data_IF_384204496418
#
_entry.id   IF_384204496418
#
_cell.length_a   1.000
_cell.length_b   1.000
_cell.length_c   1.000
_cell.angle_alpha   90.00
_cell.angle_beta   90.00
_cell.angle_gamma   90.00
#
_symmetry.space_group_name_H-M   'P 1'
#
loop_
_entity.id
_entity.type
_entity.pdbx_description
1 polymer ?
#
# COMPACT_ATOMS: atom_id res chain seq x y z
N UNK A 1 7.81 17.46 -28.21
CA UNK A 1 6.16 16.54 -27.48
C UNK A 1 6.75 16.52 -25.91
N UNK A 2 5.78 16.57 -24.96
CA UNK A 2 5.70 16.33 -23.69
C UNK A 2 6.04 14.70 -23.73
N UNK A 3 7.11 13.80 -22.99
CA UNK A 3 6.89 12.85 -22.93
C UNK A 3 5.63 12.28 -21.99
N UNK A 4 5.05 11.16 -22.68
CA UNK A 4 4.10 10.78 -21.36
C UNK A 4 4.66 10.68 -20.48
N UNK A 5 3.94 10.41 -19.35
CA UNK A 5 3.65 10.31 -17.74
C UNK A 5 2.78 8.86 -17.56
N UNK A 6 3.40 8.25 -17.03
CA UNK A 6 2.69 7.27 -15.82
C UNK A 6 2.96 7.27 -14.63
N UNK A 7 2.07 7.13 -13.29
CA UNK A 7 2.03 7.04 -11.42
C UNK A 7 2.39 5.66 -11.81
N UNK A 8 3.50 5.51 -10.80
CA UNK A 8 3.64 3.67 -11.19
C UNK A 8 3.69 3.30 -9.10
N UNK A 9 3.81 2.68 -8.94
CA UNK A 9 3.87 2.25 -7.39
C UNK A 9 3.55 0.66 -7.47
N UNK A 10 4.64 0.01 -6.69
CA UNK A 10 4.37 -1.65 -6.28
C UNK A 10 3.73 -2.21 -5.27
N UNK A 11 2.49 -2.97 -5.23
CA UNK A 11 1.99 -3.36 -4.43
C UNK A 11 1.29 -4.56 -4.32
N UNK A 12 0.76 -5.21 -3.23
CA UNK A 12 0.17 -6.34 -3.42
C UNK A 12 -0.99 -6.45 -3.35
N UNK A 13 -1.94 -7.12 -3.93
CA UNK A 13 -3.58 -6.67 -4.29
C UNK A 13 -3.98 -8.20 -3.71
N UNK A 14 -4.82 -8.02 -2.91
CA UNK A 14 -5.57 -9.06 -2.00
C UNK A 14 -6.53 -10.14 -2.84
N UNK A 15 -6.70 -11.53 -2.65
CA UNK A 15 -7.98 -11.90 -3.73
C UNK A 15 -9.28 -11.33 -3.27
N UNK A 16 -10.20 -11.60 -4.27
CA UNK A 16 -11.60 -11.19 -4.52
C UNK A 16 -12.44 -10.96 -2.46
N UNK A 17 -12.12 -12.01 -1.95
CA UNK A 17 -12.67 -12.60 -1.05
C UNK A 17 -12.24 -11.79 0.11
N UNK A 18 -11.16 -11.30 0.62
CA UNK A 18 -9.93 -10.22 1.06
C UNK A 18 -10.29 -8.87 0.65
N UNK A 19 -9.98 -8.86 -0.48
CA UNK A 19 -10.75 -7.79 -0.88
C UNK A 19 -12.37 -6.98 -0.48
N UNK A 20 -13.33 -7.81 -0.65
CA UNK A 20 -14.83 -7.51 -0.28
C UNK A 20 -14.76 -7.06 1.57
N UNK A 21 -13.95 -8.51 2.24
CA UNK A 21 -13.89 -7.95 3.38
C UNK A 21 -13.34 -6.68 4.05
N UNK A 22 -12.32 -6.47 3.08
CA UNK A 22 -11.53 -5.27 3.85
C UNK A 22 -12.20 -4.22 3.01
N UNK A 23 -13.43 -3.89 2.24
CA UNK A 23 -13.91 -2.72 1.68
C UNK A 23 -15.30 -2.67 3.10
N UNK A 24 -15.70 -3.91 3.54
CA UNK A 24 -16.62 -4.02 4.01
C UNK A 24 -16.52 -2.89 5.28
N UNK A 25 -14.85 -3.63 5.70
CA UNK A 25 -14.34 -2.76 7.02
C UNK A 25 -14.23 -0.96 6.91
N UNK A 26 -13.87 -0.91 5.76
CA UNK A 26 -13.65 0.19 5.03
C UNK A 26 -14.78 1.04 5.37
N UNK A 27 -16.47 0.45 4.76
CA UNK A 27 -17.68 0.99 4.86
C UNK A 27 -18.00 1.38 6.67
N UNK A 28 -17.63 0.30 7.50
CA UNK A 28 -18.00 0.77 8.53
C UNK A 28 -16.92 1.29 9.36
N UNK A 29 -15.87 1.92 9.10
CA UNK A 29 -15.17 2.86 9.26
C UNK A 29 -15.87 4.18 9.14
N UNK A 30 -16.52 4.16 7.82
CA UNK A 30 -16.85 5.46 7.13
C UNK A 30 -17.87 6.05 7.95
N UNK A 31 -18.88 5.26 7.80
CA UNK A 31 -19.71 5.31 8.70
C UNK A 31 -19.26 6.14 10.23
N UNK A 32 -18.09 5.49 11.06
CA UNK A 32 -18.09 6.15 12.12
C UNK A 32 -17.28 7.34 12.15
N UNK A 33 -16.26 7.57 10.79
CA UNK A 33 -15.34 8.48 10.71
C UNK A 33 -16.12 9.48 10.21
N UNK A 34 -16.23 9.53 8.93
CA UNK A 34 -16.57 9.93 7.87
C UNK A 34 -15.59 9.65 6.50
N UNK A 35 -15.50 10.60 5.93
CA UNK A 35 -14.88 10.48 4.48
C UNK A 35 -14.58 9.78 3.49
N UNK A 36 -14.18 8.93 2.77
CA UNK A 36 -14.04 7.95 1.47
C UNK A 36 -13.91 7.07 2.05
N UNK A 37 -14.82 5.49 1.86
CA UNK A 37 -13.88 4.60 1.71
C UNK A 37 -13.44 3.89 0.16
N UNK A 38 -12.62 3.07 0.90
CA UNK A 38 -11.86 2.39 -0.51
C UNK A 38 -13.04 1.74 -0.99
N UNK A 39 -13.26 1.60 -2.48
CA UNK A 39 -13.79 0.32 -3.39
C UNK A 39 -12.91 -0.61 -3.54
N UNK A 40 -13.86 -2.14 -3.28
CA UNK A 40 -13.15 -3.24 -2.96
C UNK A 40 -11.94 -3.14 -4.52
N UNK A 41 -12.10 -2.85 -5.73
CA UNK A 41 -10.94 -3.11 -6.39
C UNK A 41 -10.17 -2.62 -6.32
N UNK A 42 -10.13 -0.94 -5.47
CA UNK A 42 -8.86 -0.46 -5.03
C UNK A 42 -7.87 -0.74 -4.41
N UNK A 43 -8.54 -1.44 -2.89
CA UNK A 43 -7.66 -1.94 -1.93
C UNK A 43 -6.98 -3.14 -2.30
N UNK A 44 -5.50 -2.51 -1.91
CA UNK A 44 -3.70 -2.53 -1.49
C UNK A 44 -3.51 -2.34 -0.92
N UNK A 45 -2.16 -3.33 -0.55
CA UNK A 45 -1.08 -2.63 0.28
C UNK A 45 0.26 -2.55 -0.54
N UNK A 46 0.20 -1.01 -0.41
CA UNK A 46 1.85 -0.85 -1.16
C UNK A 46 2.93 -1.19 -0.78
N UNK A 47 3.88 -1.58 -1.66
CA UNK A 47 5.00 -1.93 -1.23
C UNK A 47 6.16 -0.31 -1.87
N UNK A 48 5.66 0.28 -2.62
CA UNK A 48 6.91 1.17 -2.82
C UNK A 48 6.18 1.70 -3.50
N UNK A 49 5.95 3.49 -3.14
CA UNK A 49 5.42 4.27 -4.25
C UNK A 49 6.51 4.97 -4.74
N UNK A 50 6.84 4.81 -6.49
CA UNK A 50 7.42 5.57 -7.39
C UNK A 50 7.19 6.49 -7.50
N UNK A 51 6.29 7.20 -7.96
CA UNK A 51 5.49 8.16 -8.66
C UNK A 51 5.53 8.61 -9.89
N UNK A 52 5.43 9.78 -10.66
CA UNK A 52 5.39 10.26 -12.05
C UNK A 52 6.30 9.85 -12.53
N UNK A 53 6.71 8.77 -13.71
CA UNK A 53 7.86 8.21 -14.60
C UNK A 53 7.65 8.46 -15.67
N UNK A 54 8.33 8.02 -16.86
CA UNK A 54 8.25 7.86 -18.06
C UNK A 54 7.61 6.83 -18.93
N UNK A 55 6.44 6.75 -19.67
CA UNK A 55 5.73 5.61 -19.43
C UNK A 55 6.77 4.22 -20.33
N UNK A 56 7.82 4.70 -20.70
CA UNK A 56 8.93 4.17 -21.49
C UNK A 56 9.64 3.40 -20.28
N UNK A 57 9.88 3.73 -19.01
CA UNK A 57 10.34 3.41 -17.93
C UNK A 57 9.11 2.25 -17.47
N UNK A 58 7.81 2.30 -17.76
CA UNK A 58 7.15 0.91 -16.89
C UNK A 58 7.40 -0.47 -17.13
N UNK A 59 7.89 -0.64 -18.63
CA UNK A 59 7.89 -2.05 -19.20
C UNK A 59 9.19 -2.50 -18.03
N UNK A 60 10.62 -1.66 -18.18
CA UNK A 60 11.62 -1.93 -16.94
C UNK A 60 11.58 -2.51 -15.86
N UNK A 61 10.61 -1.50 -14.74
CA UNK A 61 9.95 -1.67 -13.69
C UNK A 61 9.00 -2.29 -13.22
N UNK A 62 8.42 -3.34 -14.31
CA UNK A 62 7.80 -4.31 -14.65
C UNK A 62 8.49 -5.63 -14.72
N UNK A 63 9.76 -5.70 -15.51
CA UNK A 63 10.67 -6.49 -15.49
C UNK A 63 10.94 -6.61 -14.04
N UNK A 64 11.73 -5.55 -13.16
CA UNK A 64 12.18 -5.35 -12.41
C UNK A 64 11.14 -6.13 -10.84
N UNK A 65 10.02 -6.21 -10.71
CA UNK A 65 8.77 -6.62 -10.32
C UNK A 65 9.14 -8.32 -10.57
N UNK A 66 8.93 -8.96 -11.87
CA UNK A 66 8.89 -9.90 -12.08
C UNK A 66 10.97 -10.85 -11.16
N UNK A 67 11.71 -9.90 -11.79
CA UNK A 67 12.63 -10.67 -10.95
C UNK A 67 13.18 -10.89 -9.49
N UNK A 68 11.72 -10.36 -8.55
CA UNK A 68 12.19 -10.51 -7.01
C UNK A 68 12.14 -11.75 -6.51
N UNK A 69 12.83 -12.16 -5.45
CA UNK A 69 13.04 -13.61 -5.25
C UNK A 69 12.86 -13.84 -3.79
N UNK A 70 11.88 -12.68 -3.26
CA UNK A 70 11.67 -13.40 -1.98
C UNK A 70 10.09 -14.07 -1.91
N UNK A 71 10.55 -14.90 -0.77
CA UNK A 71 9.73 -16.08 -0.47
C UNK A 71 8.34 -16.15 -0.49
N UNK A 72 7.37 -16.76 -0.57
CA UNK A 72 5.89 -16.58 -0.35
C UNK A 72 5.52 -16.33 1.18
N UNK A 73 5.02 -15.75 1.49
CA UNK A 73 4.27 -15.31 3.25
C UNK A 73 3.32 -15.24 2.95
N UNK A 74 2.40 -15.09 4.87
CA UNK A 74 0.84 -15.22 5.07
C UNK A 74 1.03 -13.77 5.56
N UNK A 75 0.22 -12.80 4.89
CA UNK A 75 0.07 -11.48 5.98
C UNK A 75 -1.37 -11.40 6.58
N UNK A 76 -1.47 -11.00 8.02
CA UNK A 76 -2.86 -11.39 8.53
C UNK A 76 -3.48 -9.46 8.83
N UNK A 77 -4.54 -8.89 8.50
CA UNK A 77 -4.67 -7.53 8.45
C UNK A 77 -5.38 -7.28 9.24
N UNK A 78 -4.72 -7.38 11.16
CA UNK A 78 -5.95 -7.90 11.95
C UNK A 78 -5.52 -6.91 13.03
N UNK A 79 -5.09 -5.36 12.23
CA UNK A 79 -5.62 -4.18 13.42
C UNK A 79 -6.04 -2.98 12.56
N UNK A 80 -6.42 -2.27 13.32
CA UNK A 80 -6.88 -0.78 12.36
C UNK A 80 -6.25 0.15 13.26
N UNK A 81 -5.93 1.95 12.77
CA UNK A 81 -5.66 2.36 13.19
C UNK A 81 -5.06 3.68 12.49
N UNK A 82 -5.29 5.19 12.93
CA UNK A 82 -5.79 5.81 12.18
C UNK A 82 -4.28 7.14 12.01
N UNK A 83 -4.04 7.65 10.83
CA UNK A 83 -2.74 8.78 10.93
C UNK A 83 -3.64 9.91 10.59
N UNK A 84 -3.13 10.66 12.17
CA UNK A 84 -3.85 12.40 12.44
C UNK A 84 -3.31 13.01 11.01
N UNK A 85 -2.35 13.34 10.57
CA UNK A 85 -1.74 14.05 9.80
C UNK A 85 -1.91 13.74 8.52
N UNK A 86 -2.73 12.79 8.16
CA UNK A 86 -3.19 12.78 6.70
C UNK A 86 -4.69 12.61 6.69
N UNK A 87 -5.16 11.96 7.91
CA UNK A 87 -6.67 11.61 8.30
C UNK A 87 -7.14 10.50 7.65
N UNK A 88 -6.03 9.07 7.31
CA UNK A 88 -6.24 8.19 7.08
C UNK A 88 -6.37 7.08 7.90
N UNK A 89 -7.79 6.64 7.87
CA UNK A 89 -8.33 5.46 8.65
C UNK A 89 -7.78 4.26 8.32
N UNK A 90 -6.61 3.32 7.82
CA UNK A 90 -6.06 2.37 7.77
C UNK A 90 -5.85 1.09 8.29
N UNK A 91 -5.90 -0.40 7.69
CA UNK A 91 -6.06 -1.28 8.38
C UNK A 91 -4.21 -2.15 8.09
N UNK A 92 -3.87 -2.92 9.37
CA UNK A 92 -2.44 -3.31 8.74
C UNK A 92 -2.40 -4.81 9.55
N UNK A 93 -0.99 -5.39 9.65
CA UNK A 93 -0.29 -6.76 10.64
C UNK A 93 -0.30 -5.53 11.90
N UNK A 94 -0.61 -6.51 12.83
CA UNK A 94 0.35 -5.83 14.42
C UNK A 94 1.67 -6.54 14.02
N UNK A 95 1.82 -7.81 13.59
CA UNK A 95 3.42 -8.04 13.63
C UNK A 95 3.28 -8.04 12.28
N UNK A 96 4.43 -7.69 11.13
CA UNK A 96 4.56 -8.32 10.51
C UNK A 96 5.84 -9.37 9.80
N UNK A 97 5.70 -10.54 8.70
CA UNK A 97 6.45 -11.10 8.81
C UNK A 97 7.75 -10.45 8.19
N UNK A 98 8.88 -11.74 8.63
CA UNK A 98 10.13 -11.07 7.61
C UNK A 98 10.56 -10.94 6.31
N UNK A 99 9.69 -12.19 6.00
CA UNK A 99 9.72 -12.12 4.38
C UNK A 99 8.86 -11.01 3.61
N UNK A 100 8.34 -10.31 4.48
CA UNK A 100 7.87 -9.10 3.69
C UNK A 100 8.91 -7.74 3.79
N UNK A 101 9.47 -7.69 5.01
CA UNK A 101 10.38 -6.90 5.60
C UNK A 101 11.78 -6.62 3.95
N UNK A 102 11.92 -8.58 3.97
CA UNK A 102 12.94 -8.37 2.91
C UNK A 102 12.38 -8.30 1.53
N UNK A 103 11.33 -8.15 1.20
CA UNK A 103 10.67 -7.65 0.36
C UNK A 103 10.84 -6.29 -0.15
N UNK A 104 10.59 -5.83 0.84
CA UNK A 104 10.90 -3.91 0.54
C UNK A 104 12.13 -3.59 0.88
N UNK A 105 13.39 -4.13 1.78
CA UNK A 105 14.06 -4.38 1.17
C UNK A 105 15.18 -4.27 -0.23
N UNK A 106 14.25 -5.48 -1.04
CA UNK A 106 14.83 -5.85 -2.23
C UNK A 106 14.38 -4.99 -3.13
N UNK A 107 13.49 -4.41 -3.04
CA UNK A 107 12.84 -3.82 -4.27
C UNK A 107 13.45 -1.85 -3.84
N UNK A 108 13.61 -1.73 -2.55
CA UNK A 108 14.27 -0.50 -2.42
C UNK A 108 15.54 -0.77 -2.82
N UNK A 109 16.39 -1.84 -2.74
CA UNK A 109 17.50 -1.96 -3.05
C UNK A 109 17.73 -2.11 -4.91
N UNK A 110 17.03 -2.52 -5.37
CA UNK A 110 16.96 -2.72 -7.18
C UNK A 110 16.51 -1.39 -7.39
N UNK A 111 15.99 -0.53 -6.75
CA UNK A 111 14.77 1.06 -7.23
C UNK A 111 16.29 1.53 -7.06
N UNK A 112 16.85 1.61 -5.66
CA UNK A 112 17.89 2.73 -5.77
C UNK A 112 18.93 2.99 -7.00
N UNK A 113 19.09 1.17 -7.20
CA UNK A 113 19.76 1.38 -8.64
C UNK A 113 19.86 1.87 -9.45
N UNK A 114 18.29 1.91 -10.50
CA UNK A 114 17.69 2.70 -10.91
C UNK A 114 17.71 4.33 -10.64
N UNK A 115 18.37 4.96 -9.71
CA UNK A 115 18.07 6.11 -9.20
C UNK A 115 16.84 6.67 -8.39
N UNK A 116 16.10 5.51 -8.02
CA UNK A 116 14.60 6.10 -7.81
C UNK A 116 14.86 5.62 -6.34
N UNK A 117 14.67 6.59 -4.95
CA UNK A 117 15.05 6.82 -4.08
C UNK A 117 13.70 6.39 -3.50
N UNK A 118 13.85 5.74 -1.70
CA UNK A 118 12.61 5.10 -1.17
C UNK A 118 12.67 6.48 0.07
N UNK A 119 11.45 6.77 0.14
CA UNK A 119 11.12 7.59 1.42
C UNK A 119 11.89 7.47 2.59
N UNK A 120 12.16 8.12 3.15
CA UNK A 120 13.05 8.47 4.74
C UNK A 120 12.52 7.95 5.63
N UNK A 121 11.09 7.94 5.66
CA UNK A 121 10.18 7.21 6.48
C UNK A 121 10.29 5.85 7.00
N UNK A 122 10.03 5.47 7.89
CA UNK A 122 10.04 3.77 8.25
C UNK A 122 8.98 3.24 7.30
N UNK A 123 9.25 2.21 6.77
CA UNK A 123 8.02 0.91 6.10
C UNK A 123 6.80 0.72 7.00
N UNK A 124 5.61 1.39 6.89
CA UNK A 124 5.05 0.56 7.70
C UNK A 124 3.65 -0.26 6.83
N UNK A 125 3.12 -1.20 6.99
CA UNK A 125 2.51 -2.10 5.51
C UNK A 125 1.17 -1.13 6.14
N UNK A 126 0.71 -0.76 5.40
CA UNK A 126 -0.89 -0.42 5.12
C UNK A 126 -1.89 -0.69 4.20
N UNK A 127 -2.95 -0.97 4.53
CA UNK A 127 -4.01 -1.49 3.44
C UNK A 127 -5.04 0.33 3.87
N UNK A 128 -5.06 1.26 3.20
CA UNK A 128 -6.20 2.57 2.81
C UNK A 128 -7.48 2.13 3.01
N UNK A 129 -7.63 1.89 4.04
CA UNK A 129 -9.10 1.51 4.42
C UNK A 129 -10.51 3.31 3.77
N UNK A 130 -10.24 4.60 4.51
CA UNK A 130 -10.70 5.97 4.56
C UNK A 130 -9.87 6.92 4.45
N UNK A 131 -9.90 7.61 3.35
CA UNK A 131 -9.60 8.58 3.53
C UNK A 131 -10.68 10.24 3.46
N UNK A 132 -9.88 11.36 3.93
CA UNK A 132 -9.99 12.33 4.39
C UNK A 132 -10.81 12.27 5.66
N UNK A 133 -10.78 11.43 6.64
CA UNK A 133 -11.82 10.57 7.68
C UNK A 133 -11.74 12.25 8.51
N UNK A 134 -12.98 12.43 9.06
CA UNK A 134 -13.35 13.72 9.61
C UNK A 134 -13.03 13.19 11.30
N UNK A 135 -12.96 12.50 11.62
CA UNK A 135 -12.50 11.95 13.40
C UNK A 135 -11.97 11.05 13.23
N UNK A 136 -11.07 10.34 14.46
CA UNK A 136 -10.67 8.75 14.15
C UNK A 136 -11.74 7.91 14.45
N UNK A 137 -11.26 6.74 14.03
CA UNK A 137 -12.61 5.43 14.94
C UNK A 137 -12.05 5.41 16.40
N UNK A 138 -13.01 5.42 17.22
CA UNK A 138 -13.43 4.85 18.83
C UNK A 138 -12.35 3.72 18.98
N UNK A 139 -12.35 2.82 18.06
CA UNK A 139 -11.48 1.63 18.47
C UNK A 139 -10.11 1.18 17.92
N UNK A 140 -9.33 1.55 18.14
CA UNK A 140 -8.17 1.00 17.17
C UNK A 140 -7.51 0.02 17.65
N UNK A 141 -7.91 -0.82 17.01
CA UNK A 141 -7.12 -2.72 17.34
C UNK A 141 -6.36 -3.29 16.37
#
# INVERSE_FOLDING_TARGET
MAAEHARVFFALWPEADLAQALAAAAREAQAECGGRATAPEKIHLTLFFVGDVERERVVSLQALACSLTTDAFSLDVNAIDYWRHNRIVWGGPRHWPHALAMLVAELQEHLSAEGIKSDERPYVPHVTLVRNARRAPKRRT
#
